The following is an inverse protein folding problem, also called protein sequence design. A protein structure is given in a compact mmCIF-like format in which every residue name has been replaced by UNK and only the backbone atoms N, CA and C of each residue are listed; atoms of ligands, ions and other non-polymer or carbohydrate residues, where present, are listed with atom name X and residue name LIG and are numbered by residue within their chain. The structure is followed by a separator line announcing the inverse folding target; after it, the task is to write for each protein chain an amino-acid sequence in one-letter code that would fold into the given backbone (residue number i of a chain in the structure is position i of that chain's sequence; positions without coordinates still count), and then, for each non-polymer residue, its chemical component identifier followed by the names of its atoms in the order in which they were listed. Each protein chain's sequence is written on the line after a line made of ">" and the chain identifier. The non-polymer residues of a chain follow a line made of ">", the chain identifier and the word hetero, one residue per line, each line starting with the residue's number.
data_IF_730933279107
#
_entry.id   IF_730933279107
#
_cell.length_a   1.000
_cell.length_b   1.000
_cell.length_c   1.000
_cell.angle_alpha   90.00
_cell.angle_beta   90.00
_cell.angle_gamma   90.00
#
_symmetry.space_group_name_H-M   'P 1'
#
loop_
_entity.id
_entity.type
_entity.pdbx_description
1 polymer ?
#
# COMPACT_ATOMS: atom_id res chain seq x y z
N UNK A 1 8.95 17.91 23.27
CA UNK A 1 8.50 16.30 23.42
C UNK A 1 7.09 16.15 22.46
N UNK A 2 6.01 16.67 22.39
CA UNK A 2 5.04 16.70 21.52
C UNK A 2 5.83 15.97 20.33
N UNK A 3 6.44 17.29 19.74
CA UNK A 3 6.53 17.47 18.05
C UNK A 3 7.62 15.90 17.85
N UNK A 4 8.89 15.66 19.21
CA UNK A 4 9.47 14.55 18.80
C UNK A 4 8.45 13.04 18.74
N UNK A 5 7.20 13.15 19.36
CA UNK A 5 6.40 11.40 19.57
C UNK A 5 5.72 12.08 17.89
N UNK A 6 5.43 12.84 17.09
CA UNK A 6 4.65 12.98 16.04
C UNK A 6 5.55 12.68 14.92
N UNK A 7 6.94 12.83 15.10
CA UNK A 7 8.25 12.68 14.13
C UNK A 7 7.93 11.28 13.93
N UNK A 8 8.30 10.58 14.91
CA UNK A 8 8.20 8.93 15.35
C UNK A 8 7.15 7.90 14.88
N UNK A 9 6.09 8.50 15.14
CA UNK A 9 4.86 7.96 14.64
C UNK A 9 4.23 8.04 13.17
N UNK A 10 5.40 9.44 12.62
CA UNK A 10 5.12 9.57 11.26
C UNK A 10 6.16 8.57 10.22
N UNK A 11 7.48 8.34 10.95
CA UNK A 11 8.36 7.26 10.74
C UNK A 11 7.90 6.12 10.42
N UNK A 12 6.89 5.62 11.56
CA UNK A 12 6.55 4.30 12.00
C UNK A 12 5.64 4.26 10.92
N UNK A 13 4.73 4.84 10.72
CA UNK A 13 3.58 4.64 9.70
C UNK A 13 4.18 5.00 8.23
N UNK A 14 5.14 5.73 7.64
CA UNK A 14 5.63 5.82 6.23
C UNK A 14 6.46 4.11 6.19
N UNK A 15 6.88 3.90 7.21
CA UNK A 15 7.33 1.92 7.19
C UNK A 15 6.53 1.26 7.21
N UNK A 16 5.42 1.09 7.89
CA UNK A 16 4.46 0.34 7.83
C UNK A 16 3.92 0.36 6.11
N UNK A 17 3.52 1.58 5.74
CA UNK A 17 3.06 1.69 4.45
C UNK A 17 4.32 1.24 3.38
N UNK A 18 5.32 1.09 3.65
CA UNK A 18 6.41 0.65 2.62
C UNK A 18 6.12 -0.91 2.12
N UNK A 19 6.26 -1.20 3.82
CA UNK A 19 5.73 -2.77 3.87
C UNK A 19 4.81 -3.17 3.22
N UNK A 20 4.00 -2.92 3.40
CA UNK A 20 2.45 -3.25 2.75
C UNK A 20 2.39 -2.80 0.97
N UNK A 21 3.16 -2.01 0.66
CA UNK A 21 3.26 -1.46 -0.97
C UNK A 21 3.99 -3.18 -1.47
N UNK A 22 5.17 -3.50 -0.46
CA UNK A 22 5.88 -4.30 -1.38
C UNK A 22 5.01 -5.36 -0.69
N UNK A 23 4.25 -5.92 0.10
CA UNK A 23 3.49 -7.12 0.52
C UNK A 23 2.55 -6.97 -1.09
N UNK A 24 1.89 -5.83 -1.30
CA UNK A 24 1.04 -6.10 -2.19
C UNK A 24 1.37 -6.75 -4.04
N UNK A 25 2.76 -5.98 -3.51
CA UNK A 25 3.66 -6.17 -5.14
C UNK A 25 3.48 -7.53 -4.97
N UNK A 26 4.11 -8.13 -4.09
CA UNK A 26 4.51 -9.56 -4.38
C UNK A 26 3.68 -10.58 -4.04
N UNK A 27 2.17 -10.15 -3.72
CA UNK A 27 0.88 -10.70 -3.62
C UNK A 27 0.17 -10.62 -5.07
N UNK A 28 0.58 -9.45 -5.81
CA UNK A 28 0.56 -9.36 -7.27
C UNK A 28 0.92 -10.55 -8.29
N UNK A 29 2.76 -10.21 -8.05
CA UNK A 29 3.51 -11.09 -8.60
C UNK A 29 3.21 -12.50 -8.62
N UNK A 30 3.11 -13.09 -7.11
CA UNK A 30 2.78 -14.51 -6.97
C UNK A 30 1.22 -14.72 -7.37
N UNK A 31 0.21 -14.09 -7.68
CA UNK A 31 -1.18 -14.30 -8.42
C UNK A 31 -0.62 -14.56 -9.80
N UNK A 32 -0.01 -13.92 -10.82
CA UNK A 32 0.62 -13.44 -11.70
C UNK A 32 1.31 -14.89 -12.63
N UNK A 33 2.06 -15.47 -11.40
CA UNK A 33 2.83 -16.99 -11.94
C UNK A 33 1.88 -17.71 -11.75
N UNK A 34 1.59 -17.60 -10.60
CA UNK A 34 0.27 -19.00 -10.22
C UNK A 34 -0.99 -19.03 -11.47
N UNK A 35 -1.39 -18.11 -11.02
CA UNK A 35 -2.54 -18.06 -12.27
C UNK A 35 -2.16 -17.42 -13.63
N UNK A 36 -1.16 -17.40 -14.08
CA UNK A 36 -1.14 -16.50 -16.04
C UNK A 36 -1.72 -15.34 -15.63
N UNK A 37 -1.76 -14.55 -14.83
CA UNK A 37 -2.36 -13.61 -14.82
C UNK A 37 -1.66 -12.53 -15.47
N UNK A 38 -1.56 -12.06 -16.70
CA UNK A 38 -0.86 -11.28 -17.86
C UNK A 38 -1.44 -10.23 -17.62
N UNK A 39 -0.70 -9.24 -16.20
CA UNK A 39 -1.11 -8.11 -15.89
C UNK A 39 -0.21 -7.25 -16.44
N UNK A 40 -0.61 -6.92 -17.73
CA UNK A 40 -0.20 -5.12 -17.82
C UNK A 40 0.59 -4.70 -17.02
N UNK A 41 1.38 -3.84 -17.05
CA UNK A 41 2.17 -3.10 -15.97
C UNK A 41 1.53 -1.47 -15.24
N UNK A 42 0.58 -0.95 -16.68
CA UNK A 42 -0.34 -0.29 -16.75
C UNK A 42 -1.43 -0.13 -15.93
N UNK A 43 -2.11 -1.95 -16.16
CA UNK A 43 -3.05 -2.30 -14.99
C UNK A 43 -2.68 -2.72 -13.98
N UNK A 44 -1.50 -2.82 -13.34
CA UNK A 44 -0.64 -3.23 -12.39
C UNK A 44 -0.62 -1.95 -11.24
N UNK A 45 0.00 -0.76 -11.81
CA UNK A 45 0.34 0.34 -11.15
C UNK A 45 -1.78 0.88 -10.93
N UNK A 46 -2.75 0.61 -11.73
CA UNK A 46 -3.53 1.26 -11.28
C UNK A 46 -4.40 0.10 -10.04
N UNK A 47 -4.09 -0.91 -10.35
CA UNK A 47 -4.61 -1.69 -8.98
C UNK A 47 -3.61 -1.62 -7.83
N UNK A 48 -2.63 -1.36 -7.78
CA UNK A 48 -1.93 -0.69 -6.67
C UNK A 48 -2.27 0.55 -6.18
N UNK A 49 -2.46 1.96 -7.42
CA UNK A 49 -3.01 2.76 -6.97
C UNK A 49 -4.76 3.16 -6.30
N UNK A 50 -5.42 2.05 -6.77
CA UNK A 50 -6.69 1.77 -5.88
C UNK A 50 -6.46 0.84 -4.77
N UNK A 51 -5.38 0.57 -4.72
CA UNK A 51 -5.08 -0.14 -3.01
C UNK A 51 -4.86 0.58 -2.30
N UNK A 52 -3.31 1.64 -2.70
CA UNK A 52 -3.19 2.84 -1.83
C UNK A 52 -3.99 3.33 -1.26
N UNK A 53 -4.64 3.85 -2.76
CA UNK A 53 -6.09 5.05 -2.34
C UNK A 53 -6.71 4.69 -1.05
N UNK A 54 -7.26 3.16 -1.34
CA UNK A 54 -8.10 2.70 0.08
C UNK A 54 -7.27 2.80 1.01
N UNK A 55 -6.03 1.93 1.39
CA UNK A 55 -5.73 2.27 2.24
C UNK A 55 -5.90 3.39 3.35
N UNK A 56 -5.40 3.97 2.50
CA UNK A 56 -4.87 5.51 2.66
C UNK A 56 -6.46 6.15 3.49
N UNK A 57 -7.56 5.98 2.71
CA UNK A 57 -9.10 6.25 3.02
C UNK A 57 -9.25 5.43 4.26
N UNK A 58 -9.12 4.05 4.86
CA UNK A 58 -9.49 3.51 5.75
C UNK A 58 -8.36 3.74 6.91
N UNK A 59 -6.95 4.24 6.54
CA UNK A 59 -6.30 4.29 7.59
C UNK A 59 -6.65 6.22 8.02
N UNK A 60 -6.92 7.04 7.50
CA UNK A 60 -7.92 8.09 7.56
C UNK A 60 -9.03 7.83 8.24
N UNK A 61 -9.23 7.27 8.13
CA UNK A 61 -10.84 6.74 8.80
C UNK A 61 -12.04 7.65 8.36
N UNK A 62 -11.58 7.90 6.65
CA UNK A 62 -12.92 9.15 6.09
C UNK A 62 -13.69 8.10 5.43
N UNK A 63 -15.04 7.90 6.68
CA UNK A 63 -15.89 7.50 7.08
C UNK A 63 -17.04 8.30 6.38
N UNK A 64 -17.38 7.85 4.69
CA UNK A 64 -18.49 7.85 4.62
C UNK A 64 -19.75 7.81 4.55
#
# INVERSE_FOLDING_TARGET
>A
MIYAILIIALIISLWKWWSYKCLSIGLIYFASIEHRWDIDDEELKKILEYSMKRIIKDFLRIKH
#
